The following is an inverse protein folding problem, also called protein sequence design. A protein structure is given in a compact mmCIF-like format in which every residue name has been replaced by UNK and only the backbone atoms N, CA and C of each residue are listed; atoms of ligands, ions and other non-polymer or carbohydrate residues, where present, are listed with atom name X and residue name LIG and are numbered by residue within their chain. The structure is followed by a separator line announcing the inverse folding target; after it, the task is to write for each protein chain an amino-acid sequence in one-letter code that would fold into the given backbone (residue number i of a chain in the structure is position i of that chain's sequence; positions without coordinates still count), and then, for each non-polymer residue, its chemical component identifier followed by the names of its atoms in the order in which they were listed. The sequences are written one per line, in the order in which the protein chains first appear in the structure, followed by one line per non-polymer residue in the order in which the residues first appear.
data_IF_863080679874
#
_entry.id   IF_863080679874
#
_cell.length_a   1.000
_cell.length_b   1.000
_cell.length_c   1.000
_cell.angle_alpha   90.00
_cell.angle_beta   90.00
_cell.angle_gamma   90.00
#
_symmetry.space_group_name_H-M   'P 1'
#
loop_
_entity.id
_entity.type
_entity.pdbx_description
1 polymer ?
#
# COMPACT_ATOMS: atom_id res chain seq x y z
N UNK A 1 -22.03 14.48 6.84
CA UNK A 1 -22.20 13.03 6.02
C UNK A 1 -23.11 11.69 6.67
N UNK A 2 -24.19 10.81 5.84
CA UNK A 2 -24.19 9.23 6.60
C UNK A 2 -22.77 8.22 6.60
N UNK A 3 -22.85 8.12 7.88
CA UNK A 3 -21.57 6.96 8.24
C UNK A 3 -22.01 5.60 7.00
N UNK A 4 -22.71 5.27 6.61
CA UNK A 4 -22.98 4.20 5.19
C UNK A 4 -22.14 5.10 4.15
N UNK A 5 -22.34 5.93 3.92
CA UNK A 5 -21.52 6.75 2.62
C UNK A 5 -20.01 7.19 2.96
N UNK A 6 -19.76 7.58 4.28
CA UNK A 6 -18.66 7.92 4.43
C UNK A 6 -17.90 6.62 4.52
N UNK A 7 -18.70 4.99 5.29
CA UNK A 7 -18.04 3.90 4.94
C UNK A 7 -17.38 3.09 3.30
N UNK A 8 -18.56 3.84 2.15
CA UNK A 8 -18.32 3.72 1.14
C UNK A 8 -17.04 4.10 0.33
N UNK A 9 -16.65 4.81 0.93
CA UNK A 9 -15.88 5.90 0.07
C UNK A 9 -14.52 6.01 0.65
N UNK A 10 -14.38 5.34 2.28
CA UNK A 10 -13.07 5.31 2.33
C UNK A 10 -12.69 3.87 2.43
N UNK A 11 -13.95 2.71 2.13
CA UNK A 11 -13.49 1.40 1.38
C UNK A 11 -12.78 1.69 0.05
N UNK A 12 -13.97 1.94 -0.86
CA UNK A 12 -13.36 2.34 -2.00
C UNK A 12 -11.97 2.96 -2.49
N UNK A 13 -11.66 3.92 -1.84
CA UNK A 13 -10.35 4.28 -1.83
C UNK A 13 -8.95 3.60 -1.39
N UNK A 14 -8.93 2.66 -0.16
CA UNK A 14 -8.42 1.82 0.06
C UNK A 14 -8.60 0.63 -0.59
N UNK A 15 -9.50 0.18 -1.23
CA UNK A 15 -9.24 -0.80 -2.62
C UNK A 15 -8.24 -0.39 -4.08
N UNK A 16 -8.72 0.61 -3.68
CA UNK A 16 -7.90 1.40 -5.43
C UNK A 16 -6.45 1.57 -4.88
N UNK A 17 -6.17 2.13 -3.62
CA UNK A 17 -4.55 1.92 -3.30
C UNK A 17 -3.82 0.71 -3.19
N UNK A 18 -4.98 -0.19 -2.50
CA UNK A 18 -4.55 -1.55 -2.53
C UNK A 18 -4.08 -2.20 -4.08
N UNK A 19 -5.12 -2.23 -4.56
CA UNK A 19 -4.58 -2.62 -6.22
C UNK A 19 -3.41 -1.55 -6.60
N UNK A 20 -3.05 -0.86 -6.25
CA UNK A 20 -1.89 -0.37 -6.93
C UNK A 20 -0.19 -0.61 -6.19
N UNK A 21 -0.64 -0.39 -4.62
CA UNK A 21 0.76 -1.52 -4.15
C UNK A 21 0.59 -2.81 -4.00
N UNK A 22 -0.14 -3.53 -4.76
CA UNK A 22 -0.20 -5.24 -4.82
C UNK A 22 0.60 -5.30 -6.60
N UNK A 23 0.37 -4.00 -7.08
CA UNK A 23 0.39 -3.85 -8.65
C UNK A 23 2.13 -3.63 -8.76
N UNK A 24 2.61 -2.41 -7.97
CA UNK A 24 3.68 -2.35 -7.54
C UNK A 24 4.85 -3.34 -7.33
N UNK A 25 4.51 -3.67 -6.29
CA UNK A 25 5.38 -5.05 -5.43
C UNK A 25 5.21 -6.19 -6.67
N UNK A 26 4.18 -6.79 -7.17
CA UNK A 26 4.17 -7.64 -8.44
C UNK A 26 4.98 -7.15 -9.36
N UNK A 27 5.51 -5.96 -9.71
CA UNK A 27 5.98 -5.82 -11.02
C UNK A 27 7.59 -5.66 -10.58
N UNK A 28 8.13 -5.02 -9.10
CA UNK A 28 9.39 -5.24 -8.84
C UNK A 28 9.84 -5.99 -8.59
N UNK A 29 9.21 -7.67 -8.11
CA UNK A 29 9.99 -8.65 -8.04
C UNK A 29 9.58 -9.46 -9.65
N UNK A 30 8.83 -9.16 -10.16
CA UNK A 30 8.70 -9.77 -11.68
C UNK A 30 9.83 -9.51 -12.44
N UNK A 31 10.54 -8.24 -12.97
CA UNK A 31 11.61 -7.97 -12.95
C UNK A 31 12.69 -8.15 -12.77
N UNK A 32 12.67 -7.98 -11.16
CA UNK A 32 14.08 -8.43 -10.77
C UNK A 32 14.30 -10.23 -10.47
N UNK A 33 12.99 -11.07 -11.35
CA UNK A 33 13.19 -12.33 -10.91
C UNK A 33 13.95 -12.53 -12.82
N UNK A 34 13.79 -11.67 -13.77
CA UNK A 34 14.21 -11.98 -14.58
C UNK A 34 15.52 -11.63 -14.76
N UNK A 35 15.91 -11.24 -13.63
CA UNK A 35 17.85 -10.70 -13.10
C UNK A 35 18.72 -12.05 -13.13
N UNK A 36 19.57 -12.25 -13.42
CA UNK A 36 20.50 -13.31 -12.91
C UNK A 36 20.41 -13.70 -11.45
N UNK A 37 19.72 -14.46 -10.77
CA UNK A 37 19.76 -14.58 -9.33
C UNK A 37 19.71 -16.00 -9.10
N UNK A 38 20.21 -16.28 -7.89
CA UNK A 38 19.89 -17.69 -7.48
C UNK A 38 18.61 -18.55 -6.91
N UNK A 39 18.41 -19.81 -7.28
CA UNK A 39 16.70 -20.09 -7.27
C UNK A 39 16.28 -19.79 -6.05
N UNK A 40 17.23 -19.81 -4.87
CA UNK A 40 16.80 -19.26 -3.71
C UNK A 40 16.56 -18.02 -3.41
N UNK A 41 16.93 -17.45 -3.89
CA UNK A 41 16.65 -15.75 -4.11
C UNK A 41 15.70 -15.23 -4.42
N UNK A 42 14.92 -15.95 -5.42
CA UNK A 42 14.10 -15.85 -6.32
C UNK A 42 13.01 -16.18 -5.56
N UNK A 43 12.86 -17.42 -5.14
CA UNK A 43 11.80 -17.80 -4.09
C UNK A 43 11.15 -17.04 -2.96
N UNK A 44 12.55 -16.50 -2.27
CA UNK A 44 12.19 -15.67 -1.04
C UNK A 44 11.49 -14.50 -1.54
N UNK A 45 12.10 -13.44 -2.88
CA UNK A 45 11.22 -12.86 -3.18
C UNK A 45 9.69 -12.83 -3.33
N UNK A 46 9.20 -13.66 -3.67
CA UNK A 46 7.72 -13.83 -3.51
C UNK A 46 7.27 -14.79 -2.40
N UNK A 47 7.59 -15.34 -1.71
CA UNK A 47 7.67 -15.46 -0.49
C UNK A 47 7.30 -13.86 0.85
N UNK A 48 8.54 -13.15 0.35
CA UNK A 48 8.13 -12.07 1.31
C UNK A 48 7.35 -11.15 0.48
N UNK A 49 6.67 -11.34 -0.87
CA UNK A 49 5.17 -10.56 -0.90
C UNK A 49 4.34 -10.97 -0.66
N UNK A 50 4.01 -12.65 -0.22
CA UNK A 50 2.93 -12.82 0.28
C UNK A 50 2.72 -12.77 2.06
N UNK A 51 4.55 -12.84 2.48
CA UNK A 51 4.44 -12.12 4.06
C UNK A 51 3.80 -10.54 4.15
N UNK A 52 4.61 -9.90 3.45
CA UNK A 52 3.72 -8.29 3.07
C UNK A 52 2.33 -7.84 3.08
N UNK A 53 1.66 -9.10 2.47
CA UNK A 53 0.25 -8.93 2.14
C UNK A 53 -0.53 -9.71 3.28
N UNK A 54 -0.25 -10.54 4.26
CA UNK A 54 0.12 -11.70 4.95
C UNK A 54 -1.14 -12.07 4.48
N UNK A 55 -1.09 -12.65 3.51
CA UNK A 55 -1.72 -13.81 2.61
C UNK A 55 -1.01 -15.32 2.64
N UNK A 56 0.05 -15.24 2.86
CA UNK A 56 1.36 -17.02 2.75
C UNK A 56 -0.07 -17.90 3.85
N UNK A 57 -0.60 -18.04 4.69
CA UNK A 57 -1.79 -18.96 5.26
C UNK A 57 -2.14 -19.58 3.83
N UNK A 58 -3.48 -18.10 3.44
CA UNK A 58 -4.23 -18.24 2.16
C UNK A 58 -3.92 -18.98 0.73
N UNK A 59 -2.67 -18.41 0.51
CA UNK A 59 -1.90 -18.79 -0.34
C UNK A 59 -1.32 -20.32 -0.49
N UNK A 60 -0.95 -20.61 0.54
CA UNK A 60 -0.25 -22.44 1.01
C UNK A 60 -1.82 -23.08 0.89
N UNK A 61 -2.74 -22.87 1.83
CA UNK A 61 -4.17 -23.36 1.36
C UNK A 61 -4.85 -24.06 0.44
N UNK A 62 -4.60 -22.94 -0.88
CA UNK A 62 -4.82 -23.22 -2.14
C UNK A 62 -3.76 -23.82 -2.82
N UNK A 63 -2.36 -23.56 -2.98
CA UNK A 63 -1.29 -23.94 -3.89
C UNK A 63 -0.29 -25.03 -3.06
N UNK A 64 -0.42 -25.03 -2.03
CA UNK A 64 0.98 -26.08 -1.13
C UNK A 64 1.41 -25.28 -0.87
N UNK A 65 2.83 -25.31 0.30
CA UNK A 65 3.97 -25.28 0.34
C UNK A 65 4.93 -24.33 -0.41
N UNK A 66 4.97 -25.35 -2.21
CA UNK A 66 5.69 -24.65 -3.04
C UNK A 66 5.36 -23.03 -3.36
N UNK A 67 5.88 -22.15 -3.16
CA UNK A 67 5.75 -20.83 -3.60
C UNK A 67 6.64 -20.85 -5.31
N UNK A 68 5.47 -20.87 -6.55
CA UNK A 68 5.79 -21.15 -7.40
C UNK A 68 5.24 -19.61 -8.28
N UNK A 69 6.27 -18.63 -8.64
CA UNK A 69 5.73 -17.36 -9.02
C UNK A 69 4.62 -17.25 -10.30
N UNK A 70 4.52 -17.96 -10.92
CA UNK A 70 3.10 -18.42 -11.66
C UNK A 70 1.98 -18.00 -11.02
N UNK A 71 2.17 -19.04 -9.59
CA UNK A 71 0.56 -19.31 -8.83
C UNK A 71 0.85 -18.27 -7.52
N UNK A 72 1.50 -17.84 -7.60
CA UNK A 72 1.74 -16.70 -6.63
C UNK A 72 1.08 -15.05 -7.50
N UNK A 73 1.87 -14.99 -8.62
CA UNK A 73 1.22 -13.94 -10.10
C UNK A 73 -0.47 -14.26 -9.56
N UNK A 74 -1.10 -15.40 -9.76
CA UNK A 74 -2.78 -15.67 -10.03
C UNK A 74 -3.80 -15.34 -9.16
N UNK A 75 -2.77 -15.79 -7.52
CA UNK A 75 -3.31 -15.55 -6.63
C UNK A 75 -3.38 -14.14 -6.39
N UNK A 76 -2.93 -13.39 -6.52
CA UNK A 76 -2.64 -11.70 -6.39
C UNK A 76 -3.05 -11.29 -7.19
N UNK A 77 -3.15 -11.56 -8.63
CA UNK A 77 -3.98 -10.81 -9.78
C UNK A 77 -5.21 -10.97 -9.76
N UNK A 78 -6.02 -12.63 -10.27
CA UNK A 78 -6.93 -13.34 -10.88
C UNK A 78 -7.82 -13.78 -9.37
N UNK A 79 -7.75 -13.99 -8.42
CA UNK A 79 -8.17 -14.96 -7.44
C UNK A 79 -9.14 -14.29 -6.74
N UNK A 80 -10.29 -14.59 -7.05
CA UNK A 80 -11.51 -13.52 -6.50
C UNK A 80 -11.92 -14.46 -5.42
N UNK A 81 -11.30 -15.30 -4.86
CA UNK A 81 -11.36 -15.83 -3.45
C UNK A 81 -10.58 -15.62 -2.75
N UNK A 82 -9.23 -14.83 -2.92
CA UNK A 82 -8.67 -13.61 -2.41
C UNK A 82 -9.16 -12.03 -2.27
N UNK A 83 -9.17 -11.51 -1.22
CA UNK A 83 -10.22 -10.23 -1.31
C UNK A 83 -9.09 -9.03 -1.81
N UNK A 84 -8.18 -9.21 -1.25
CA UNK A 84 -6.59 -8.52 -1.66
C UNK A 84 -6.00 -8.52 -3.01
N UNK A 85 -6.59 -9.72 -3.79
CA UNK A 85 -6.45 -9.51 -5.23
C UNK A 85 -6.48 -8.22 -6.15
N UNK A 86 -5.96 -7.98 -6.95
CA UNK A 86 -5.85 -6.38 -7.70
C UNK A 86 -7.38 -6.52 -8.67
N UNK A 87 -7.89 -7.91 -9.05
CA UNK A 87 -9.39 -8.18 -9.08
C UNK A 87 -10.45 -7.53 -8.67
N UNK A 88 -10.46 -8.05 -7.56
CA UNK A 88 -10.84 -8.11 -6.01
C UNK A 88 -11.40 -6.58 -5.46
N UNK A 89 -10.23 -6.18 -5.41
CA UNK A 89 -9.68 -5.03 -5.02
C UNK A 89 -10.54 -3.65 -6.29
N UNK A 90 -10.30 -4.04 -7.62
CA UNK A 90 -11.16 -3.50 -8.43
C UNK A 90 -12.37 -3.51 -8.58
N UNK A 91 -13.27 -4.73 -8.18
CA UNK A 91 -14.46 -5.22 -8.26
C UNK A 91 -15.15 -3.69 -6.79
N UNK A 92 -14.12 -4.27 -5.97
CA UNK A 92 -14.56 -4.02 -4.74
C UNK A 92 -14.76 -2.17 -4.60
N UNK A 93 -13.88 -2.06 -5.26
CA UNK A 93 -13.86 -0.21 -5.05
C UNK A 93 -15.03 0.23 -6.11
N UNK A 94 -15.19 -0.33 -6.88
CA UNK A 94 -16.43 -0.32 -7.81
C UNK A 94 -17.69 -0.11 -7.50
N UNK A 95 -17.60 -1.58 -6.73
CA UNK A 95 -18.77 -1.78 -6.47
C UNK A 95 -19.53 -0.39 -5.33
N UNK A 96 -18.17 -0.27 -4.24
CA UNK A 96 -18.61 1.04 -3.37
C UNK A 96 -18.75 2.03 -4.07
N UNK A 97 -17.98 2.67 -5.23
CA UNK A 97 -18.35 3.55 -5.87
C UNK A 97 -19.87 3.65 -6.33
N UNK A 98 -20.45 2.30 -6.92
CA UNK A 98 -21.52 2.51 -7.25
C UNK A 98 -22.70 3.02 -6.18
N UNK A 99 -22.50 2.26 -4.77
CA UNK A 99 -23.18 2.64 -3.83
C UNK A 99 -23.51 4.29 -3.63
N UNK A 100 -22.47 4.77 -3.52
CA UNK A 100 -22.75 6.24 -3.71
C UNK A 100 -22.35 7.08 -4.63
N UNK A 101 -22.72 6.68 -5.70
CA UNK A 101 -22.64 7.26 -6.95
C UNK A 101 -23.12 8.58 -7.01
N UNK A 102 -24.19 8.80 -6.15
CA UNK A 102 -25.02 10.34 -6.29
C UNK A 102 -24.02 11.34 -5.64
N UNK A 103 -22.96 10.71 -4.90
CA UNK A 103 -21.94 12.03 -3.91
C UNK A 103 -20.74 11.82 -4.29
N UNK A 104 -20.74 11.11 -6.02
CA UNK A 104 -19.66 11.24 -6.68
C UNK A 104 -19.36 12.16 -7.82
N UNK A 105 -18.78 12.93 -8.61
CA UNK A 105 -18.58 13.29 -9.85
C UNK A 105 -18.91 11.92 -11.17
N UNK A 106 -19.73 12.71 -12.16
CA UNK A 106 -19.46 11.66 -13.82
C UNK A 106 -18.37 11.04 -13.62
N UNK A 107 -17.55 11.54 -13.62
CA UNK A 107 -15.89 11.52 -14.36
C UNK A 107 -15.30 10.38 -12.97
N UNK A 108 -15.26 10.52 -11.94
CA UNK A 108 -15.25 9.94 -10.69
C UNK A 108 -15.22 8.02 -11.13
N UNK A 109 -16.84 8.24 -11.27
CA UNK A 109 -17.86 7.26 -11.38
C UNK A 109 -17.25 6.12 -12.68
N UNK A 110 -16.97 7.41 -13.04
CA UNK A 110 -16.85 6.45 -15.06
C UNK A 110 -15.28 6.13 -14.38
N UNK A 111 -14.67 6.30 -14.15
CA UNK A 111 -13.15 6.13 -13.78
C UNK A 111 -13.10 4.68 -13.64
N UNK A 112 -14.14 4.61 -12.22
CA UNK A 112 -13.94 3.21 -11.14
C UNK A 112 -14.57 2.31 -12.18
N UNK A 113 -15.59 2.28 -12.83
CA UNK A 113 -16.34 1.67 -13.79
C UNK A 113 -15.51 1.18 -15.09
N UNK A 114 -15.17 1.67 -15.26
CA UNK A 114 -14.01 1.89 -16.57
C UNK A 114 -13.09 0.58 -16.45
N UNK A 115 -11.94 1.16 -15.39
CA UNK A 115 -11.28 0.35 -14.68
C UNK A 115 -11.84 -0.77 -14.30
N UNK A 116 -12.49 -1.47 -13.84
CA UNK A 116 -13.31 -2.68 -13.70
C UNK A 116 -13.54 -3.56 -15.01
N UNK A 117 -14.21 -2.78 -15.70
CA UNK A 117 -14.60 -3.69 -16.96
C UNK A 117 -13.52 -3.90 -17.96
N UNK A 118 -11.91 -2.98 -17.44
CA UNK A 118 -11.17 -2.71 -19.05
C UNK A 118 -9.61 -4.15 -18.08
N UNK A 119 -10.02 -4.26 -16.71
CA UNK A 119 -9.22 -5.17 -16.28
C UNK A 119 -9.56 -6.68 -16.45
N UNK A 120 -11.33 -6.87 -16.34
CA UNK A 120 -11.36 -8.06 -16.69
C UNK A 120 -11.21 -8.18 -17.86
N UNK A 121 -11.65 -7.39 -18.93
CA UNK A 121 -11.10 -7.71 -20.79
C UNK A 121 -9.88 -7.92 -20.60
N UNK A 122 -8.62 -7.22 -19.92
CA UNK A 122 -6.98 -7.40 -20.24
C UNK A 122 -6.98 -9.24 -19.70
N UNK A 123 -7.89 -9.32 -18.65
CA UNK A 123 -7.40 -10.96 -18.63
C UNK A 123 -7.83 -11.96 -18.65
N UNK A 124 -9.26 -11.60 -19.85
CA UNK A 124 -9.70 -12.44 -20.71
C UNK A 124 -9.02 -12.73 -22.46
N UNK A 125 -8.38 -11.29 -22.22
CA UNK A 125 -7.69 -11.20 -23.98
C UNK A 125 -6.32 -12.03 -23.62
N UNK A 126 -5.80 -12.22 -22.49
CA UNK A 126 -4.44 -12.70 -22.21
C UNK A 126 -3.14 -11.57 -22.02
N UNK A 127 -3.89 -10.46 -22.05
CA UNK A 127 -3.13 -9.14 -21.87
C UNK A 127 -2.16 -9.59 -21.24
N UNK A 128 -2.44 -9.97 -19.77
CA UNK A 128 -1.45 -10.43 -18.44
C UNK A 128 -0.22 -11.28 -18.66
N UNK A 129 -0.74 -12.18 -19.17
CA UNK A 129 0.30 -13.20 -19.56
C UNK A 129 0.95 -12.77 -20.12
N UNK A 130 0.97 -11.85 -21.54
CA UNK A 130 1.92 -11.57 -22.76
C UNK A 130 2.95 -10.56 -22.05
N UNK A 131 2.18 -9.60 -21.65
CA UNK A 131 2.93 -8.60 -20.74
C UNK A 131 2.38 -8.26 -19.57
N UNK A 132 3.15 -8.89 -18.24
CA UNK A 132 2.80 -8.70 -16.51
C UNK A 132 3.42 -7.31 -16.37
N UNK A 133 4.43 -7.01 -17.32
CA UNK A 133 4.57 -5.40 -16.27
C UNK A 133 4.09 -4.59 -16.94
N UNK A 134 3.27 -4.20 -18.14
CA UNK A 134 2.36 -3.77 -18.90
C UNK A 134 0.97 -3.79 -18.03
N UNK A 135 1.08 -4.86 -18.12
CA UNK A 135 -0.88 -5.12 -17.38
C UNK A 135 -0.43 -4.26 -15.57
N UNK A 136 1.03 -4.49 -14.71
CA UNK A 136 0.76 -3.94 -13.72
C UNK A 136 1.11 -1.74 -13.92
N UNK A 137 1.90 -1.60 -14.76
CA UNK A 137 1.82 0.02 -15.28
C UNK A 137 0.40 0.32 -15.23
N UNK A 138 -0.40 -0.89 -15.93
CA UNK A 138 -1.73 0.38 -16.63
C UNK A 138 -2.52 0.63 -14.95
N UNK A 139 -2.55 -0.68 -14.06
CA UNK A 139 -3.32 -0.85 -13.10
C UNK A 139 -2.81 0.52 -12.01
N UNK A 140 -1.50 0.68 -11.91
CA UNK A 140 -0.91 1.78 -11.55
C UNK A 140 -0.71 3.05 -12.10
N UNK A 141 -1.49 3.33 -13.23
CA UNK A 141 -1.80 4.44 -14.13
C UNK A 141 -3.41 4.54 -13.68
N UNK A 142 -4.16 3.51 -13.59
CA UNK A 142 -5.51 4.13 -13.23
C UNK A 142 -5.63 4.39 -11.98
N UNK A 143 -4.75 3.84 -11.19
CA UNK A 143 -5.00 4.58 -9.35
C UNK A 143 -4.56 5.88 -9.67
N UNK A 144 -3.49 5.85 -10.43
CA UNK A 144 -3.18 7.27 -10.78
C UNK A 144 -4.51 8.79 -11.57
N UNK A 145 -5.06 8.19 -12.05
CA UNK A 145 -6.44 8.73 -13.07
C UNK A 145 -7.38 9.17 -11.87
N UNK A 146 -7.82 7.60 -11.35
CA UNK A 146 -8.70 7.84 -10.16
C UNK A 146 -8.47 9.31 -9.04
N UNK A 147 -7.04 8.96 -8.44
CA UNK A 147 -6.91 10.20 -7.70
C UNK A 147 -6.66 11.36 -8.39
N UNK A 148 -6.37 11.60 -9.54
CA UNK A 148 -6.61 12.84 -10.64
C UNK A 148 -7.90 13.28 -10.16
N UNK A 149 -8.74 12.62 -11.12
CA UNK A 149 -10.17 12.82 -11.38
C UNK A 149 -10.88 13.47 -9.82
N UNK A 150 -10.29 12.10 -8.95
CA UNK A 150 -11.00 12.71 -7.59
C UNK A 150 -10.79 14.21 -7.62
N UNK A 151 -9.63 14.56 -7.53
CA UNK A 151 -8.83 16.07 -6.99
C UNK A 151 -9.01 16.99 -7.75
N UNK A 152 -9.49 16.48 -8.92
CA UNK A 152 -10.23 17.43 -10.20
C UNK A 152 -11.05 17.82 -10.23
N UNK A 153 -11.99 17.20 -10.18
CA UNK A 153 -13.52 17.29 -10.01
C UNK A 153 -14.51 17.21 -8.83
N UNK A 154 -13.92 16.47 -7.59
CA UNK A 154 -15.09 16.78 -6.56
C UNK A 154 -14.70 17.73 -5.87
N UNK A 155 -15.68 18.34 -5.19
CA UNK A 155 -15.44 19.68 -4.04
C UNK A 155 -14.72 18.89 -2.81
N UNK A 156 -14.18 19.76 -2.45
CA UNK A 156 -13.02 19.10 -1.20
C UNK A 156 -14.45 19.47 0.47
N UNK A 157 -15.19 18.51 0.07
CA UNK A 157 -16.11 18.24 1.41
C UNK A 157 -16.11 17.37 2.30
N UNK A 158 -16.95 16.58 2.87
CA UNK A 158 -16.33 15.50 3.83
C UNK A 158 -16.14 13.99 2.92
N UNK A 159 -17.11 14.03 2.11
CA UNK A 159 -17.07 12.74 0.87
C UNK A 159 -15.11 12.69 0.29
N UNK A 160 -14.93 13.78 -0.60
CA UNK A 160 -13.32 13.95 -0.51
C UNK A 160 -12.31 13.36 0.77
N UNK A 161 -12.89 14.07 1.84
CA UNK A 161 -11.68 13.74 3.16
C UNK A 161 -12.37 12.65 3.16
N UNK A 162 -13.41 11.78 2.89
CA UNK A 162 -12.90 10.31 3.59
C UNK A 162 -12.26 9.48 2.06
N UNK A 163 -12.35 9.46 1.19
CA UNK A 163 -11.89 8.91 0.30
C UNK A 163 -10.45 9.05 0.60
N UNK A 164 -9.81 10.68 0.76
CA UNK A 164 -7.99 10.56 1.19
C UNK A 164 -7.70 9.97 2.09
N UNK A 165 -8.38 9.55 4.01
CA UNK A 165 -8.51 8.92 4.73
C UNK A 165 -8.19 7.84 4.53
N UNK A 166 -9.02 6.77 3.61
CA UNK A 166 -8.61 4.99 3.12
C UNK A 166 -7.72 5.42 2.39
N UNK A 167 -7.71 6.32 1.21
CA UNK A 167 -5.75 6.43 0.64
C UNK A 167 -4.71 5.87 1.87
N UNK A 168 -4.79 7.01 2.81
CA UNK A 168 -3.02 7.68 3.41
C UNK A 168 -3.48 6.04 4.46
N UNK A 169 -4.43 6.16 4.94
CA UNK A 169 -4.36 4.50 6.07
C UNK A 169 -3.97 3.75 5.04
N UNK A 170 -4.38 3.07 4.14
CA UNK A 170 -3.90 2.18 3.15
C UNK A 170 -2.10 2.20 3.08
N UNK A 171 -1.89 3.14 2.71
CA UNK A 171 -0.66 3.96 2.16
C UNK A 171 0.12 3.21 3.35
N UNK A 172 -0.01 3.90 4.61
CA UNK A 172 0.97 3.57 5.98
C UNK A 172 1.16 2.42 6.10
N UNK A 173 0.12 1.58 5.83
CA UNK A 173 -0.12 0.17 6.30
C UNK A 173 0.67 -0.71 5.50
N UNK A 174 0.39 -0.19 4.19
CA UNK A 174 1.68 -0.82 3.17
C UNK A 174 2.87 -0.94 3.72
N UNK A 175 3.42 0.71 2.97
CA UNK A 175 4.67 0.99 3.49
C UNK A 175 5.44 -0.15 4.49
N UNK A 176 4.49 0.28 6.06
CA UNK A 176 5.40 -0.23 7.04
C UNK A 176 5.25 -1.73 6.89
N UNK A 177 4.46 -2.26 6.00
CA UNK A 177 4.93 -3.76 6.08
C UNK A 177 5.93 -4.73 4.97
N UNK A 178 6.01 -3.14 3.81
CA UNK A 178 6.78 -3.52 3.05
C UNK A 178 8.36 -3.17 3.49
N UNK A 179 8.52 -2.17 3.86
CA UNK A 179 10.04 -2.01 5.19
C UNK A 179 10.40 -2.82 5.78
N UNK A 180 9.44 -3.38 6.97
CA UNK A 180 9.42 -4.67 7.89
C UNK A 180 9.88 -5.74 7.40
N UNK A 181 9.11 -6.22 6.26
CA UNK A 181 9.64 -7.82 5.72
C UNK A 181 11.08 -7.63 5.31
N UNK A 182 10.88 -6.42 4.56
CA UNK A 182 12.36 -6.55 3.42
C UNK A 182 13.63 -6.36 3.86
N UNK A 183 13.66 -5.69 5.28
CA UNK A 183 14.40 -5.45 6.44
C UNK A 183 14.70 -6.74 7.02
N UNK A 184 14.12 -7.22 7.42
CA UNK A 184 13.88 -8.84 8.21
C UNK A 184 14.67 -9.53 7.01
N UNK A 185 14.06 -9.70 5.64
CA UNK A 185 14.63 -10.44 4.86
C UNK A 185 16.73 -10.25 4.76
N UNK A 186 16.50 -8.92 4.56
CA UNK A 186 17.90 -8.06 4.35
C UNK A 186 18.93 -8.65 5.46
N UNK A 187 18.30 -8.49 6.92
CA UNK A 187 19.28 -9.06 8.00
C UNK A 187 19.47 -10.58 8.10
N UNK A 188 18.74 -11.66 7.71
CA UNK A 188 18.96 -12.65 7.41
C UNK A 188 19.66 -13.03 5.88
N UNK A 189 19.94 -12.62 5.26
CA UNK A 189 20.79 -12.88 3.94
C UNK A 189 22.31 -12.04 4.09
N UNK A 190 21.91 -10.95 4.93
CA UNK A 190 23.53 -10.64 5.31
C UNK A 190 24.51 -11.18 5.92
N UNK A 191 24.05 -11.51 6.86
CA UNK A 191 24.08 -12.96 8.03
C UNK A 191 25.39 -14.00 6.83
N UNK A 192 25.36 -14.29 5.42
CA UNK A 192 25.26 -15.24 4.88
C UNK A 192 26.16 -15.21 3.68
N UNK A 193 26.13 -13.62 2.88
CA UNK A 193 26.98 -13.43 2.45
C UNK A 193 27.20 -11.61 2.04
N UNK A 194 28.55 -11.46 1.16
CA UNK A 194 29.65 -10.12 1.37
C UNK A 194 29.24 -9.66 -0.23
N UNK A 195 28.56 -9.65 -0.72
CA UNK A 195 28.24 -9.20 -1.94
C UNK A 195 27.89 -7.65 -1.65
N UNK A 196 28.44 -6.19 -2.20
CA UNK A 196 28.02 -5.15 -2.49
C UNK A 196 26.84 -5.23 -3.49
N UNK A 197 26.82 -5.84 -4.79
CA UNK A 197 25.65 -5.99 -5.73
C UNK A 197 24.08 -6.24 -5.52
N UNK A 198 24.17 -7.30 -4.21
CA UNK A 198 23.32 -7.76 -3.79
C UNK A 198 22.43 -6.62 -3.22
N UNK A 199 23.23 -5.83 -2.30
CA UNK A 199 22.36 -4.97 -1.56
C UNK A 199 22.05 -3.73 -2.06
N UNK A 200 22.60 -3.70 -3.51
CA UNK A 200 21.89 -2.45 -3.97
C UNK A 200 20.96 -2.84 -4.70
N UNK A 201 20.75 -3.58 -5.27
CA UNK A 201 19.77 -4.19 -6.00
C UNK A 201 18.03 -4.62 -4.74
N UNK A 202 18.79 -5.28 -4.23
CA UNK A 202 17.74 -5.37 -3.11
C UNK A 202 16.99 -4.00 -2.07
N UNK A 203 17.89 -3.08 -2.12
CA UNK A 203 17.40 -1.90 -1.41
C UNK A 203 16.59 -0.94 -2.78
N UNK A 204 17.09 -0.89 -3.90
CA UNK A 204 16.83 -0.66 -4.92
C UNK A 204 15.77 -0.97 -5.58
N UNK A 205 15.03 -2.42 -5.04
CA UNK A 205 13.80 -2.70 -5.05
C UNK A 205 12.14 -2.35 -4.35
N UNK A 206 12.95 -1.71 -3.12
CA UNK A 206 12.51 -1.63 -2.07
C UNK A 206 12.21 0.04 -2.36
N UNK A 207 12.77 0.95 -3.22
CA UNK A 207 12.89 2.29 -3.47
C UNK A 207 11.89 2.19 -4.19
N UNK A 208 12.00 1.21 -5.86
CA UNK A 208 10.70 1.32 -6.97
C UNK A 208 9.49 0.64 -6.26
N UNK A 209 9.36 -0.13 -5.03
CA UNK A 209 7.96 -0.51 -5.05
C UNK A 209 7.23 0.34 -4.33
N UNK A 210 7.96 1.75 -3.84
CA UNK A 210 7.42 2.67 -3.30
C UNK A 210 7.22 4.19 -4.20
N UNK A 211 8.04 3.90 -5.35
CA UNK A 211 8.47 5.07 -5.78
C UNK A 211 9.25 5.88 -5.58
N UNK A 212 10.13 5.37 -4.25
CA UNK A 212 11.08 6.42 -3.80
C UNK A 212 12.56 6.29 -4.33
N UNK A 213 12.74 5.62 -5.88
CA UNK A 213 14.32 5.49 -6.03
C UNK A 213 14.61 7.02 -6.53
N UNK A 214 14.15 7.47 -7.15
CA UNK A 214 14.64 8.87 -7.55
C UNK A 214 14.36 9.89 -6.49
N UNK A 215 13.15 9.85 -5.72
CA UNK A 215 13.17 10.74 -4.61
C UNK A 215 14.68 10.58 -3.82
N UNK A 216 15.20 9.16 -3.70
CA UNK A 216 15.88 8.95 -2.54
C UNK A 216 17.23 9.46 -3.59
N UNK A 217 17.97 9.38 -4.55
CA UNK A 217 18.61 10.20 -5.64
C UNK A 217 18.78 11.64 -5.03
N UNK A 218 17.45 11.73 -5.26
CA UNK A 218 17.18 13.83 -5.24
C UNK A 218 17.92 14.08 -3.76
N UNK A 219 17.42 13.18 -2.92
CA UNK A 219 17.42 13.83 -1.24
C UNK A 219 19.19 13.66 -0.70
N UNK A 220 19.82 12.52 -1.13
CA UNK A 220 20.42 12.16 0.01
C UNK A 220 21.80 12.25 -1.44
N UNK A 221 21.52 12.06 -2.58
CA UNK A 221 22.56 12.32 -3.81
C UNK A 221 23.74 11.56 -3.30
N UNK A 222 24.20 10.09 -3.02
CA UNK A 222 25.13 9.18 -2.52
C UNK A 222 24.13 7.71 -2.41
N UNK A 223 25.08 6.68 -2.57
CA UNK A 223 25.24 5.28 -2.55
C UNK A 223 23.55 5.09 -1.73
N UNK A 224 23.23 4.31 -2.22
CA UNK A 224 21.62 3.27 -1.18
C UNK A 224 22.61 3.09 0.12
N UNK A 225 21.79 3.54 1.29
CA UNK A 225 22.08 2.62 2.77
C UNK A 225 20.99 2.41 2.89
N UNK A 226 20.62 1.01 3.91
CA UNK A 226 19.56 1.00 4.72
C UNK A 226 19.27 1.52 5.30
N UNK A 227 19.76 2.58 6.76
CA UNK A 227 19.83 3.55 7.26
C UNK A 227 18.80 4.80 6.42
N UNK A 228 19.16 4.85 5.38
CA UNK A 228 18.45 6.12 4.55
C UNK A 228 17.33 5.99 3.81
N UNK A 229 17.08 4.47 3.88
CA UNK A 229 16.26 3.73 3.12
C UNK A 229 14.89 3.55 4.00
N UNK A 230 15.37 3.29 5.27
CA UNK A 230 14.26 3.46 6.63
C UNK A 230 14.23 4.81 6.58
N UNK A 231 14.65 5.57 6.58
CA UNK A 231 14.94 7.20 7.30
C UNK A 231 14.09 7.90 6.02
N UNK A 232 13.82 7.69 5.12
CA UNK A 232 13.31 7.94 3.96
C UNK A 232 11.55 7.76 4.19
N UNK A 233 11.40 6.35 4.59
CA UNK A 233 10.30 5.49 4.13
C UNK A 233 9.58 5.76 5.44
N UNK A 234 10.20 6.20 6.85
CA UNK A 234 9.68 6.33 7.72
C UNK A 234 8.99 7.54 8.26
N UNK A 235 10.17 8.52 8.17
CA UNK A 235 10.55 9.55 9.09
C UNK A 235 10.54 10.76 8.00
N UNK A 236 10.34 10.56 6.94
CA UNK A 236 10.43 12.12 5.73
C UNK A 236 9.04 12.35 5.57
N UNK A 237 8.81 14.04 5.80
CA UNK A 237 7.68 14.07 5.69
C UNK A 237 6.79 14.74 4.11
N UNK A 238 7.77 14.99 3.51
CA UNK A 238 7.50 15.32 2.08
C UNK A 238 7.96 14.01 1.54
N UNK A 239 7.84 13.08 1.79
CA UNK A 239 7.98 11.63 0.60
C UNK A 239 6.30 10.94 1.06
N UNK A 240 5.31 10.94 -0.42
CA UNK A 240 4.49 10.82 -0.31
C UNK A 240 3.97 9.48 0.09
N UNK A 241 4.77 8.49 0.51
CA UNK A 241 4.46 7.35 0.71
C UNK A 241 5.62 7.00 1.84
N UNK A 242 5.78 8.06 2.34
CA UNK A 242 6.59 7.61 4.17
C UNK A 242 5.56 7.51 5.14
N UNK A 243 6.11 6.81 6.33
CA UNK A 243 4.62 6.72 7.48
C UNK A 243 4.48 8.33 7.78
N UNK A 244 5.11 9.15 8.10
CA UNK A 244 5.14 10.31 8.35
C UNK A 244 4.25 11.59 7.36
N UNK A 245 4.93 10.94 6.17
CA UNK A 245 3.88 11.64 5.02
C UNK A 245 2.36 11.52 4.82
N UNK A 246 2.20 9.87 5.25
CA UNK A 246 0.70 9.76 5.47
C UNK A 246 0.37 10.00 6.30
N UNK A 247 0.67 10.35 7.84
CA UNK A 247 -0.01 10.90 8.97
C UNK A 247 -0.36 11.77 9.32
N UNK A 248 0.31 12.77 7.98
CA UNK A 248 0.35 14.12 8.03
C UNK A 248 -1.08 14.50 7.24
N UNK A 249 -1.16 13.74 5.84
CA UNK A 249 -2.39 13.74 5.43
C UNK A 249 -3.39 12.90 6.06
N UNK A 250 -3.39 11.77 6.90
CA UNK A 250 -4.48 11.45 8.18
C UNK A 250 -4.94 12.72 8.85
N UNK A 251 -4.16 12.81 9.60
CA UNK A 251 -4.32 14.85 10.46
C UNK A 251 -4.67 15.63 9.75
N UNK A 252 -4.39 15.98 8.70
CA UNK A 252 -5.15 17.07 7.72
C UNK A 252 -6.47 16.55 7.04
N UNK A 253 -6.70 15.06 6.80
CA UNK A 253 -8.13 14.89 6.63
C UNK A 253 -8.89 14.93 7.74
N UNK A 254 -8.60 14.62 8.59
CA UNK A 254 -9.65 14.36 9.85
C UNK A 254 -9.88 15.31 10.58
N UNK A 255 -8.84 16.93 10.72
CA UNK A 255 -9.20 17.93 10.77
C UNK A 255 -10.25 18.90 10.14
N UNK A 256 -10.80 18.02 8.71
CA UNK A 256 -11.85 18.46 8.01
C UNK A 256 -12.92 17.86 8.19
N UNK A 257 -13.26 16.52 8.44
CA UNK A 257 -13.95 15.73 9.06
C UNK A 257 -14.74 16.30 10.15
N UNK A 258 -13.87 16.36 11.31
CA UNK A 258 -14.39 16.80 12.83
C UNK A 258 -13.88 17.56 13.30
N UNK A 259 -14.50 18.86 13.80
CA UNK A 259 -14.23 19.47 14.68
C UNK A 259 -14.17 19.49 16.33
N UNK A 260 -14.74 18.23 16.58
CA UNK A 260 -14.94 17.60 18.24
C UNK A 260 -13.39 17.44 18.30
N UNK A 261 -12.86 18.50 19.91
CA UNK A 261 -11.60 18.00 20.19
C UNK A 261 -11.66 16.81 21.12
N UNK A 262 -12.47 16.21 21.09
CA UNK A 262 -12.27 14.68 22.50
C UNK A 262 -12.62 14.07 21.04
N UNK A 263 -12.33 14.06 19.86
CA UNK A 263 -12.55 12.94 18.63
C UNK A 263 -11.29 11.95 19.27
N UNK A 264 -11.37 10.83 20.16
CA UNK A 264 -10.21 10.07 20.28
C UNK A 264 -9.68 9.43 18.53
N UNK A 265 -10.56 9.27 17.79
CA UNK A 265 -9.10 8.87 16.01
C UNK A 265 -8.49 10.10 15.84
N UNK A 266 -8.79 11.17 16.28
CA UNK A 266 -8.29 12.68 16.38
C UNK A 266 -6.84 12.45 17.00
N UNK A 267 -7.45 12.20 18.06
CA UNK A 267 -6.11 12.42 19.10
C UNK A 267 -4.94 10.84 18.60
N UNK A 268 -5.86 9.52 18.70
CA UNK A 268 -4.57 8.72 18.49
C UNK A 268 -3.81 8.96 17.10
N UNK A 269 -4.45 9.49 15.96
CA UNK A 269 -3.74 9.82 14.56
C UNK A 269 -2.48 10.86 15.17
N UNK A 270 -2.95 11.92 16.29
CA UNK A 270 -2.15 13.28 16.31
C UNK A 270 -0.84 12.65 16.95
N UNK A 271 -1.39 11.12 18.51
CA UNK A 271 -0.07 10.64 19.01
C UNK A 271 0.82 10.25 17.90
N UNK A 272 0.32 9.02 17.06
CA UNK A 272 1.10 8.42 16.44
C UNK A 272 1.92 9.14 15.46
N UNK A 273 1.53 10.38 14.24
CA UNK A 273 2.20 11.37 14.24
C UNK A 273 3.41 12.18 14.89
N UNK A 274 2.69 11.94 15.88
CA UNK A 274 3.92 12.82 16.97
C UNK A 274 4.94 12.02 17.43
N UNK A 275 4.46 11.17 17.67
CA UNK A 275 5.79 9.82 17.90
C UNK A 275 6.87 9.87 16.96
N UNK A 276 6.11 9.95 15.47
CA UNK A 276 7.20 9.55 14.15
C UNK A 276 7.81 11.06 13.93
N UNK A 277 7.15 12.10 14.39
CA UNK A 277 7.61 13.80 13.89
C UNK A 277 8.89 13.87 14.79
N UNK A 278 8.71 13.46 15.99
CA UNK A 278 10.18 13.60 16.80
C UNK A 278 11.02 12.03 17.09
N UNK A 279 11.09 11.21 16.46
CA UNK A 279 11.81 10.24 16.48
C UNK A 279 12.65 10.57 15.31
N UNK A 280 14.00 9.41 16.09
CA UNK A 280 15.18 9.23 15.08
C UNK A 280 15.26 8.46 14.41
N UNK A 281 16.12 8.11 13.43
CA UNK A 281 16.37 6.77 12.44
C UNK A 281 17.50 6.03 13.42
N UNK A 282 18.22 6.25 14.26
CA UNK A 282 19.40 5.83 14.67
C UNK A 282 18.83 4.87 15.98
N UNK A 283 17.93 5.94 16.65
CA UNK A 283 17.52 5.25 18.01
C UNK A 283 15.96 4.40 17.95
N UNK A 284 15.62 4.35 16.36
CA UNK A 284 14.31 3.26 15.99
C UNK A 284 15.33 1.62 15.58
N UNK A 285 16.49 2.20 14.93
CA UNK A 285 17.67 1.15 14.08
C UNK A 285 18.26 0.29 15.72
N UNK A 286 18.28 0.99 16.68
CA UNK A 286 19.30 0.53 17.41
C UNK A 286 18.25 0.04 18.70
N UNK A 287 16.99 0.16 18.66
CA UNK A 287 15.89 -0.15 19.57
C UNK A 287 15.05 -1.13 19.17
N UNK A 288 15.65 -1.70 17.60
CA UNK A 288 14.42 -2.60 16.89
C UNK A 288 13.96 -2.71 15.81
N UNK A 289 13.98 -2.34 14.21
CA UNK A 289 13.27 -1.65 13.44
C UNK A 289 12.02 -2.80 13.57
N UNK A 290 11.69 -3.91 13.58
CA UNK A 290 10.96 -4.60 13.07
C UNK A 290 10.19 -4.72 15.07
N UNK A 291 10.19 -4.29 16.02
CA UNK A 291 9.17 -3.91 17.07
C UNK A 291 8.89 -2.70 16.68
N UNK A 292 9.25 -1.65 16.53
CA UNK A 292 8.91 -0.29 15.94
C UNK A 292 7.77 -0.28 14.77
N UNK A 293 8.09 -0.97 13.94
CA UNK A 293 7.29 -1.55 12.57
C UNK A 293 5.85 -1.81 13.14
N UNK A 294 6.17 -3.26 13.83
CA UNK A 294 4.82 -4.02 14.37
C UNK A 294 4.01 -3.21 15.10
N UNK A 295 4.91 -2.45 16.40
CA UNK A 295 3.61 -1.16 16.88
C UNK A 295 3.16 -0.62 16.36
N UNK A 296 3.41 -0.01 15.35
CA UNK A 296 3.21 1.20 14.53
C UNK A 296 2.02 0.49 13.73
N UNK A 297 2.03 -1.11 13.19
CA UNK A 297 0.48 -1.21 12.42
C UNK A 297 -0.29 -1.56 13.39
N UNK A 298 -0.07 -2.06 14.27
CA UNK A 298 -0.81 -2.64 15.64
C UNK A 298 -1.78 -0.62 16.05
N UNK A 299 -0.92 0.16 16.64
CA UNK A 299 -1.62 1.26 16.52
C UNK A 299 -2.22 2.00 14.72
N UNK A 300 -1.99 1.75 13.81
CA UNK A 300 -2.59 2.13 12.32
C UNK A 300 -4.35 1.59 12.73
N UNK A 301 -3.98 0.19 13.03
CA UNK A 301 -5.33 -0.95 12.56
C UNK A 301 -6.04 0.06 14.30
N UNK A 302 -5.59 -0.13 15.53
CA UNK A 302 -6.28 0.80 16.06
C UNK A 302 -7.56 1.73 15.37
N UNK A 303 -6.40 2.42 14.88
CA UNK A 303 -6.45 4.07 14.71
C UNK A 303 -8.04 4.21 13.37
N UNK A 304 -7.99 2.88 12.63
CA UNK A 304 -8.68 2.31 11.39
C UNK A 304 -10.20 1.78 12.25
N UNK A 305 -10.06 0.98 13.62
CA UNK A 305 -11.13 0.35 14.17
C UNK A 305 -11.78 1.82 14.97
N UNK A 306 -10.93 2.39 15.07
CA UNK A 306 -11.91 3.94 15.91
C UNK A 306 -12.16 4.71 15.12
N UNK A 307 -11.48 5.01 13.80
CA UNK A 307 -12.08 5.60 12.59
C UNK A 307 -13.82 4.92 12.68
N UNK A 308 -13.53 3.84 12.25
CA UNK A 308 -14.92 2.94 12.12
C UNK A 308 -16.08 3.31 12.38
N UNK A 309 -15.62 3.09 14.27
CA UNK A 309 -16.79 3.32 15.25
C UNK A 309 -17.28 4.80 15.08
N UNK A 310 -16.29 5.82 14.85
CA UNK A 310 -16.59 7.35 15.25
C UNK A 310 -17.24 7.97 14.25
N UNK A 311 -17.04 7.34 12.93
CA UNK A 311 -17.36 7.87 11.90
C UNK A 311 -18.16 7.18 10.44
N UNK A 312 -17.76 5.51 10.56
CA UNK A 312 -17.82 5.01 9.43
C UNK A 312 -19.01 3.75 10.02
N UNK A 313 -19.43 2.42 9.39
CA UNK A 313 -20.66 1.42 9.78
C UNK A 313 -19.54 0.48 10.78
N UNK A 314 -19.75 0.51 12.05
CA UNK A 314 -18.81 -0.38 13.24
C UNK A 314 -19.13 -1.92 11.89
N UNK A 315 -17.80 -2.66 11.86
CA UNK A 315 -17.55 -3.83 11.32
C UNK A 315 -18.36 -4.64 13.10
N UNK A 316 -19.56 -5.14 12.90
CA UNK A 316 -19.66 -6.44 13.48
C UNK A 316 -19.03 -7.77 13.66
N UNK A 317 -18.10 -7.56 14.58
CA UNK A 317 -17.20 -9.04 14.84
C UNK A 317 -17.98 -10.09 15.48
#
# INVERSE_FOLDING_TARGET
MLSRTADHLFWMSRYTERAENTARILDVNYQTSLLPQSATSAQAGWEGLLSISELKPKFTAKYGENVIPRDVMDFMVRDEKNSSSIVSCLKNARENARAVRGTLTTEVWETENQTHLEVIRMLKSGDFERDPSQFFEWVKFRSHLSRGVTAGTMLQDEAFHFLRLGTFLERADNTARLVDVKFHAAKKELASATDEDFDFYHWSSILRSVSGFEIYRKVYRDVIRPERVAELLILRPDMPRSLLGCLNEVMNNLAMVTSDANSETRRRAGKLRSDLQYAKIDEILANGLHAFLTQFLDRVNELGAHLSREFLVPTTT
#
